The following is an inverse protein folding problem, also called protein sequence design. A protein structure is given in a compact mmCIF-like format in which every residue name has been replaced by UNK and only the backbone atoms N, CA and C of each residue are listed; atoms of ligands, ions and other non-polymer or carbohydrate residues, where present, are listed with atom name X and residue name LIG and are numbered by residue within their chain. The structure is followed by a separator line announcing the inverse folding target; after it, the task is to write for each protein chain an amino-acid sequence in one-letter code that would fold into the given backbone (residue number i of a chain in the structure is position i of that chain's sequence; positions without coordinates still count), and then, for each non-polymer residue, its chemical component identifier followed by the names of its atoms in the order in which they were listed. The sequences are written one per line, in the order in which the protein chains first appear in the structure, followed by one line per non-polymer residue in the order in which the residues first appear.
data_IF_381952965847
#
_entry.id   IF_381952965847
#
_cell.length_a   1.000
_cell.length_b   1.000
_cell.length_c   1.000
_cell.angle_alpha   90.00
_cell.angle_beta   90.00
_cell.angle_gamma   90.00
#
_symmetry.space_group_name_H-M   'P 1'
#
loop_
_entity.id
_entity.type
_entity.pdbx_description
1 polymer ?
#
# COMPACT_ATOMS: atom_id res chain seq x y z
N UNK A 1 -21.71 3.32 2.11
CA UNK A 1 -21.41 4.32 2.19
C UNK A 1 -22.07 5.75 2.44
N UNK A 2 -21.77 6.71 3.58
CA UNK A 2 -22.65 8.18 3.58
C UNK A 2 -22.12 9.25 3.45
N UNK A 3 -21.03 8.88 2.30
CA UNK A 3 -19.89 9.97 1.44
C UNK A 3 -21.24 11.30 1.00
N UNK A 4 -21.73 10.69 0.04
CA UNK A 4 -22.71 11.79 -0.38
C UNK A 4 -23.51 12.59 0.48
N UNK A 5 -23.85 11.52 1.33
CA UNK A 5 -24.29 12.80 2.59
C UNK A 5 -23.78 13.69 3.03
N UNK A 6 -22.21 13.23 3.19
CA UNK A 6 -20.96 14.39 4.20
C UNK A 6 -20.70 15.09 3.42
N UNK A 7 -20.60 15.02 2.10
CA UNK A 7 -20.09 15.97 1.11
C UNK A 7 -21.06 16.97 0.65
N UNK A 8 -22.64 16.76 0.53
CA UNK A 8 -23.44 17.55 -0.30
C UNK A 8 -23.96 18.68 0.91
N UNK A 9 -23.45 18.87 2.25
CA UNK A 9 -23.53 19.36 3.12
C UNK A 9 -22.49 20.57 3.05
N UNK A 10 -21.71 20.47 2.37
CA UNK A 10 -20.75 21.86 1.94
C UNK A 10 -20.29 22.09 1.11
N UNK A 11 -20.66 23.40 0.74
CA UNK A 11 -20.98 24.29 -0.67
C UNK A 11 -19.20 24.43 -1.11
N UNK A 12 -18.21 23.71 -1.35
CA UNK A 12 -16.69 24.11 -1.59
C UNK A 12 -15.94 23.24 -2.73
N UNK A 13 -15.16 23.36 -3.70
CA UNK A 13 -14.80 22.50 -4.22
C UNK A 13 -13.26 22.30 -3.85
N UNK A 14 -12.57 21.04 -3.73
CA UNK A 14 -11.47 20.55 -3.34
C UNK A 14 -10.33 20.77 -4.59
N UNK A 15 -9.14 21.67 -4.16
CA UNK A 15 -8.78 21.72 -5.40
C UNK A 15 -6.96 20.77 -4.59
N UNK A 16 -7.05 19.82 -5.81
CA UNK A 16 -5.63 19.53 -5.85
C UNK A 16 -4.52 19.08 -6.60
N UNK A 17 -3.39 19.11 -6.17
CA UNK A 17 -2.28 18.85 -6.39
C UNK A 17 -1.44 17.62 -6.59
N UNK A 18 -1.04 17.19 -7.84
CA UNK A 18 -0.16 16.00 -8.14
C UNK A 18 0.87 16.20 -8.77
N UNK A 19 1.90 15.05 -7.59
CA UNK A 19 3.01 14.76 -8.18
C UNK A 19 3.63 13.87 -8.16
N UNK A 20 4.06 13.66 -9.52
CA UNK A 20 4.09 12.12 -10.45
C UNK A 20 3.26 11.73 -11.00
N UNK A 21 2.88 11.37 -12.58
CA UNK A 21 1.91 11.63 -13.10
C UNK A 21 1.84 10.14 -13.88
N UNK A 22 2.01 8.75 -13.17
CA UNK A 22 2.16 7.31 -13.48
C UNK A 22 0.46 7.18 -13.77
N UNK A 23 0.32 6.01 -14.06
CA UNK A 23 -0.72 5.35 -14.03
C UNK A 23 -2.06 5.16 -12.82
N UNK A 24 -1.36 5.34 -11.82
CA UNK A 24 -2.00 5.56 -10.57
C UNK A 24 -2.92 7.11 -10.50
N UNK A 25 -1.99 7.63 -10.60
CA UNK A 25 -1.54 9.39 -11.02
C UNK A 25 -3.34 10.05 -11.91
N UNK A 26 -3.06 9.31 -12.62
CA UNK A 26 -3.72 9.66 -13.89
C UNK A 26 -4.75 9.09 -14.24
N UNK A 27 -5.54 8.18 -12.93
CA UNK A 27 -6.64 7.87 -12.99
C UNK A 27 -7.59 8.35 -11.93
N UNK A 28 -6.80 9.07 -11.13
CA UNK A 28 -7.06 10.33 -10.28
C UNK A 28 -7.42 11.32 -11.19
N UNK A 29 -6.85 11.90 -11.58
CA UNK A 29 -7.20 13.08 -12.77
C UNK A 29 -8.02 12.84 -13.79
N UNK A 30 -8.26 11.42 -14.00
CA UNK A 30 -9.28 11.10 -15.01
C UNK A 30 -10.72 11.15 -14.39
N UNK A 31 -10.55 10.63 -13.00
CA UNK A 31 -11.99 10.77 -12.07
C UNK A 31 -12.07 12.22 -11.72
N UNK A 32 -11.04 13.04 -11.69
CA UNK A 32 -11.12 14.44 -11.09
C UNK A 32 -12.41 15.11 -11.93
N UNK A 33 -12.20 14.76 -13.15
CA UNK A 33 -13.58 15.16 -14.39
C UNK A 33 -14.97 15.01 -13.88
N UNK A 34 -15.24 14.03 -12.94
CA UNK A 34 -17.06 13.84 -13.15
C UNK A 34 -16.85 13.41 -11.75
N UNK A 35 -16.03 14.29 -10.92
CA UNK A 35 -16.41 13.96 -9.55
C UNK A 35 -17.11 14.79 -9.16
N UNK A 36 -18.19 15.11 -8.88
CA UNK A 36 -18.40 16.68 -7.73
C UNK A 36 -17.28 17.35 -7.13
N UNK A 37 -17.47 17.89 -6.76
CA UNK A 37 -16.54 18.83 -5.81
C UNK A 37 -14.76 19.09 -5.78
N UNK A 38 -14.06 17.86 -6.97
CA UNK A 38 -12.85 17.86 -6.76
C UNK A 38 -12.49 18.33 -8.25
N UNK A 39 -11.51 19.19 -8.27
CA UNK A 39 -10.94 19.79 -9.09
C UNK A 39 -9.13 19.20 -9.22
N UNK A 40 -8.77 19.13 -10.41
CA UNK A 40 -6.71 18.33 -10.07
C UNK A 40 -6.56 20.19 -10.86
N UNK A 41 -6.33 21.33 -10.62
CA UNK A 41 -5.88 21.76 -11.54
C UNK A 41 -4.27 21.97 -11.86
N UNK A 42 -3.20 21.70 -10.98
CA UNK A 42 -1.88 21.44 -11.42
C UNK A 42 -1.49 19.99 -11.19
N UNK A 43 -0.47 19.33 -12.01
CA UNK A 43 0.28 18.35 -11.83
C UNK A 43 1.37 18.21 -12.54
N UNK A 44 2.39 17.61 -11.51
CA UNK A 44 4.01 17.87 -11.44
C UNK A 44 4.28 16.61 -12.17
N UNK A 45 5.20 17.12 -13.21
CA UNK A 45 6.17 15.88 -13.36
C UNK A 45 7.65 16.39 -14.13
N UNK A 46 8.82 15.20 -13.55
CA UNK A 46 10.21 15.43 -13.96
C UNK A 46 9.87 15.23 -15.49
N UNK A 47 9.02 14.45 -16.12
CA UNK A 47 9.01 14.25 -17.40
C UNK A 47 7.38 15.31 -17.80
N UNK A 48 7.58 16.09 -18.63
CA UNK A 48 6.33 17.14 -18.98
C UNK A 48 5.69 16.73 -19.60
N UNK A 49 6.08 15.58 -21.01
CA UNK A 49 5.06 14.39 -21.89
C UNK A 49 4.71 14.03 -21.08
N UNK A 50 5.02 13.36 -20.21
CA UNK A 50 3.98 12.14 -19.23
C UNK A 50 2.51 12.92 -18.30
N UNK A 51 2.93 14.27 -18.13
CA UNK A 51 1.97 15.09 -16.93
C UNK A 51 1.04 16.01 -18.46
N UNK A 52 1.19 16.01 -19.43
CA UNK A 52 0.13 16.42 -20.77
C UNK A 52 -0.05 15.00 -21.23
N UNK A 53 0.29 13.95 -20.62
CA UNK A 53 -0.55 12.92 -21.23
C UNK A 53 -1.58 12.57 -20.45
N UNK A 54 -1.14 13.06 -18.96
CA UNK A 54 -2.19 12.25 -17.66
C UNK A 54 -3.35 13.39 -18.12
N UNK A 55 -3.33 14.92 -18.29
CA UNK A 55 -4.14 15.13 -18.96
C UNK A 55 -5.12 14.49 -20.10
N UNK A 56 -4.21 14.35 -21.05
CA UNK A 56 -5.04 14.35 -22.26
C UNK A 56 -5.89 12.65 -22.17
N UNK A 57 -5.22 12.30 -21.46
CA UNK A 57 -6.44 11.25 -20.95
C UNK A 57 -7.31 11.17 -19.93
N UNK A 58 -7.26 12.06 -19.76
CA UNK A 58 -8.60 12.83 -18.51
C UNK A 58 -9.55 13.79 -19.77
N UNK A 59 -9.52 13.70 -21.00
CA UNK A 59 -10.33 14.25 -21.89
C UNK A 59 -9.90 15.75 -21.62
N UNK A 60 -8.45 16.21 -21.47
CA UNK A 60 -8.09 17.77 -21.59
C UNK A 60 -7.87 18.21 -22.66
N UNK A 61 -8.34 18.89 -23.74
CA UNK A 61 -7.56 19.73 -24.94
C UNK A 61 -6.46 20.76 -24.36
N UNK A 62 -5.55 20.39 -25.06
CA UNK A 62 -4.23 20.92 -25.37
C UNK A 62 -4.02 22.60 -24.89
N UNK A 63 -5.26 23.40 -25.44
CA UNK A 63 -5.53 24.53 -25.47
C UNK A 63 -5.97 25.10 -24.09
N UNK A 64 -6.42 24.10 -23.26
CA UNK A 64 -6.26 23.99 -21.38
C UNK A 64 -5.64 23.89 -20.87
N UNK A 65 -4.50 23.67 -21.14
CA UNK A 65 -3.10 22.93 -20.20
C UNK A 65 -2.08 23.83 -20.45
N UNK A 66 -1.16 24.34 -19.97
CA UNK A 66 -0.57 25.45 -19.61
C UNK A 66 0.84 24.77 -19.02
N UNK A 67 2.45 25.09 -19.09
CA UNK A 67 3.18 24.74 -18.73
C UNK A 67 4.13 25.65 -18.54
N UNK A 68 4.36 26.20 -17.01
CA UNK A 68 4.76 26.78 -16.36
C UNK A 68 5.69 26.60 -15.85
N UNK A 69 7.22 27.94 -15.63
CA UNK A 69 8.13 27.60 -15.05
C UNK A 69 8.57 28.29 -13.75
N UNK A 70 7.60 28.57 -13.02
CA UNK A 70 7.32 29.44 -11.87
C UNK A 70 6.03 29.51 -11.19
N UNK A 71 6.02 29.23 -10.09
CA UNK A 71 4.62 29.60 -9.19
C UNK A 71 3.29 30.57 -9.32
N UNK A 72 4.75 31.77 -9.78
CA UNK A 72 3.75 32.86 -10.32
C UNK A 72 2.98 33.10 -11.70
N UNK A 73 3.30 32.27 -12.69
CA UNK A 73 2.91 31.84 -14.08
C UNK A 73 1.73 31.10 -13.64
N UNK A 74 2.14 29.99 -12.87
CA UNK A 74 1.27 28.72 -12.48
C UNK A 74 -0.04 29.60 -11.79
N UNK A 75 0.06 30.33 -10.99
CA UNK A 75 -1.04 30.92 -9.89
C UNK A 75 -1.90 31.86 -11.04
N UNK A 76 -1.27 32.62 -12.04
CA UNK A 76 -1.89 33.02 -13.09
C UNK A 76 -2.90 32.44 -14.07
N UNK A 77 -2.35 31.44 -14.31
CA UNK A 77 -3.04 30.43 -15.39
C UNK A 77 -3.72 29.87 -14.16
N UNK A 78 -3.80 29.34 -13.52
CA UNK A 78 -4.94 28.63 -12.42
C UNK A 78 -6.31 29.28 -12.11
N UNK A 79 -5.90 31.46 -12.08
CA UNK A 79 -6.79 32.08 -12.20
C UNK A 79 -7.51 32.61 -13.56
N UNK A 80 -7.10 31.89 -14.34
CA UNK A 80 -7.70 31.82 -15.95
C UNK A 80 -8.25 30.66 -16.52
N UNK A 81 -8.83 29.43 -15.44
CA UNK A 81 -9.05 28.80 -15.72
C UNK A 81 -7.94 27.28 -16.35
N UNK A 82 -6.93 27.61 -16.48
CA UNK A 82 -6.11 26.30 -17.21
C UNK A 82 -5.63 25.57 -16.39
N UNK A 83 -5.05 23.83 -16.88
CA UNK A 83 -4.88 23.37 -16.03
C UNK A 83 -2.84 23.58 -16.18
N UNK A 84 -2.24 23.49 -14.87
CA UNK A 84 -1.03 23.51 -15.21
C UNK A 84 0.07 22.49 -14.81
N UNK A 85 0.57 22.67 -15.81
CA UNK A 85 1.75 21.18 -16.17
C UNK A 85 3.22 22.12 -15.17
N UNK A 86 3.73 21.52 -14.14
CA UNK A 86 5.16 21.90 -13.35
C UNK A 86 5.87 20.69 -13.75
N UNK A 87 7.29 21.04 -13.62
CA UNK A 87 8.57 20.13 -13.70
C UNK A 87 9.22 20.20 -12.26
N UNK A 88 9.05 21.27 -11.20
CA UNK A 88 9.39 21.27 -10.08
C UNK A 88 8.20 21.31 -9.23
N UNK A 89 7.99 20.54 -8.29
CA UNK A 89 7.14 19.61 -6.96
C UNK A 89 7.38 21.12 -6.15
N UNK A 90 7.96 21.95 -5.97
CA UNK A 90 8.04 23.06 -4.59
C UNK A 90 8.00 24.51 -5.40
N UNK A 91 7.47 24.50 -6.38
CA UNK A 91 6.58 25.03 -7.20
C UNK A 91 5.19 25.63 -7.17
N UNK A 92 4.54 24.15 -6.69
CA UNK A 92 2.89 23.65 -6.35
C UNK A 92 2.69 23.99 -4.74
N UNK A 93 3.99 24.17 -3.76
CA UNK A 93 3.30 23.98 -2.80
C UNK A 93 2.57 25.97 -1.89
N UNK A 94 2.82 26.87 -2.90
CA UNK A 94 2.33 28.05 -2.71
C UNK A 94 1.33 27.88 -3.52
N UNK A 95 0.67 27.84 -4.13
CA UNK A 95 -0.21 27.47 -5.11
C UNK A 95 -1.83 27.33 -4.39
N UNK A 96 -3.09 27.74 -4.99
CA UNK A 96 -4.13 27.73 -4.36
C UNK A 96 -4.96 26.57 -3.76
N UNK A 97 -3.94 25.26 -3.63
CA UNK A 97 -4.31 24.07 -3.45
C UNK A 97 -4.70 23.97 -2.15
N UNK A 98 -5.69 22.73 -2.17
CA UNK A 98 -5.66 22.28 -0.48
C UNK A 98 -5.24 20.63 -0.15
N UNK A 99 -5.01 19.80 -1.32
CA UNK A 99 -4.30 18.67 -1.08
C UNK A 99 -3.31 18.97 -2.19
N UNK A 100 -1.91 18.14 -1.40
CA UNK A 100 -1.03 17.17 -2.29
C UNK A 100 -1.02 15.62 -2.49
N UNK A 101 -1.32 15.15 -3.87
CA UNK A 101 -1.02 13.86 -4.33
C UNK A 101 0.27 13.76 -4.48
N UNK A 102 0.89 12.72 -3.74
CA UNK A 102 2.18 12.57 -3.49
C UNK A 102 2.30 11.01 -4.15
N UNK A 103 2.67 10.99 -5.48
CA UNK A 103 2.48 9.78 -5.97
C UNK A 103 4.17 9.98 -7.17
N UNK A 104 5.14 10.01 -6.85
CA UNK A 104 6.06 9.67 -7.65
C UNK A 104 6.53 8.33 -7.26
N UNK A 105 6.53 7.66 -6.32
CA UNK A 105 7.29 6.30 -6.02
C UNK A 105 8.73 6.36 -5.64
N UNK A 106 9.23 7.90 -5.26
CA UNK A 106 10.65 8.44 -4.79
C UNK A 106 10.61 8.11 -3.52
N UNK A 107 11.04 7.60 -2.40
CA UNK A 107 10.96 7.59 -1.10
C UNK A 107 11.68 9.35 -0.25
N UNK A 108 12.95 9.74 -1.25
CA UNK A 108 13.63 10.95 -0.63
C UNK A 108 12.96 12.17 -1.45
N UNK A 109 11.94 12.43 -2.74
CA UNK A 109 11.34 13.12 -3.37
C UNK A 109 9.99 13.30 -2.04
N UNK A 110 9.81 12.23 -2.15
CA UNK A 110 8.41 11.81 -1.56
C UNK A 110 8.28 12.70 -0.15
N UNK A 111 9.09 12.06 0.95
CA UNK A 111 9.86 12.41 2.11
C UNK A 111 9.82 14.42 1.84
N UNK A 112 10.50 14.85 1.07
CA UNK A 112 10.21 16.10 0.66
C UNK A 112 9.12 16.99 0.23
N UNK A 113 8.40 16.47 -1.05
CA UNK A 113 6.98 16.88 -0.59
C UNK A 113 6.42 16.65 0.37
N UNK A 114 6.04 15.84 1.37
CA UNK A 114 5.40 15.61 2.14
C UNK A 114 5.71 16.72 3.34
N UNK A 115 7.13 17.01 3.60
CA UNK A 115 7.26 17.45 4.70
C UNK A 115 6.90 19.29 4.05
N UNK A 116 7.19 19.69 2.63
CA UNK A 116 6.92 21.06 2.51
C UNK A 116 5.79 20.99 1.99
N UNK A 117 4.36 20.50 1.79
CA UNK A 117 3.75 20.36 1.77
C UNK A 117 2.58 20.85 3.29
N UNK A 118 3.07 20.20 4.01
CA UNK A 118 2.64 20.53 5.47
C UNK A 118 3.06 21.45 6.52
N UNK A 119 4.35 21.99 5.98
CA UNK A 119 4.81 23.45 6.39
C UNK A 119 4.11 24.67 5.45
N UNK A 120 3.59 24.68 4.54
CA UNK A 120 2.66 24.89 3.31
C UNK A 120 1.20 25.10 3.85
N UNK A 121 1.40 23.89 4.69
CA UNK A 121 -0.86 23.97 5.08
C UNK A 121 -1.16 23.15 4.50
N UNK A 122 -0.87 22.65 3.52
CA UNK A 122 -1.90 21.36 2.84
C UNK A 122 -1.84 20.17 3.28
N UNK A 123 -3.12 19.57 3.08
CA UNK A 123 -3.45 17.80 3.29
C UNK A 123 -2.41 17.36 2.10
N UNK A 124 -2.23 15.63 3.02
CA UNK A 124 -0.72 15.33 2.06
C UNK A 124 -1.80 13.70 2.06
N UNK A 125 -1.90 13.58 1.00
CA UNK A 125 -2.42 12.26 0.33
C UNK A 125 -1.40 11.32 -0.25
N UNK A 126 -1.01 10.53 0.42
CA UNK A 126 0.28 9.99 0.20
C UNK A 126 0.20 8.16 -0.66
N UNK A 127 0.42 8.53 -1.65
CA UNK A 127 0.29 7.24 -2.87
C UNK A 127 1.88 6.62 -3.00
N UNK A 128 2.87 7.15 -2.91
CA UNK A 128 4.11 6.71 -2.53
C UNK A 128 4.38 5.91 -1.09
N UNK A 129 4.07 4.73 -0.99
CA UNK A 129 4.22 3.31 -0.52
C UNK A 129 5.62 3.69 0.28
N UNK A 130 6.25 3.42 -0.88
CA UNK A 130 8.09 3.38 -0.31
C UNK A 130 8.04 4.58 0.48
N UNK A 131 7.86 5.90 0.69
CA UNK A 131 8.16 6.53 1.32
C UNK A 131 7.19 6.55 2.61
N UNK A 132 6.19 6.06 2.62
CA UNK A 132 4.88 5.93 3.60
C UNK A 132 5.44 4.89 4.76
N UNK A 133 6.15 4.00 4.03
CA UNK A 133 6.36 2.99 4.89
C UNK A 133 7.49 3.16 5.90
N UNK A 134 8.48 3.95 5.26
CA UNK A 134 10.08 4.42 5.74
C UNK A 134 9.63 6.17 6.71
N UNK A 135 8.72 6.50 6.71
CA UNK A 135 8.49 8.21 7.24
C UNK A 135 6.91 8.85 7.24
N UNK A 136 6.14 7.82 7.06
CA UNK A 136 4.81 7.86 7.14
C UNK A 136 4.43 8.38 8.42
N UNK A 137 4.78 7.49 9.52
CA UNK A 137 4.42 8.17 10.71
C UNK A 137 4.97 9.15 11.33
N UNK A 138 6.04 9.69 11.20
CA UNK A 138 6.50 11.20 11.54
C UNK A 138 5.95 12.29 10.27
N UNK A 139 5.49 12.17 9.39
CA UNK A 139 5.02 12.85 8.25
C UNK A 139 3.74 13.13 8.41
N UNK A 140 2.95 11.88 9.47
CA UNK A 140 1.80 11.90 10.16
C UNK A 140 1.39 13.11 11.50
N UNK A 141 2.64 12.84 12.54
CA UNK A 141 2.77 13.50 13.48
C UNK A 141 3.04 15.02 13.36
N UNK A 142 3.82 15.19 12.37
CA UNK A 142 3.39 16.90 11.67
C UNK A 142 2.56 17.32 11.19
N UNK A 143 1.80 16.41 10.10
CA UNK A 143 0.83 16.64 9.43
C UNK A 143 -0.39 17.36 10.77
N UNK A 144 -0.80 16.43 11.69
CA UNK A 144 -1.18 16.89 12.72
C UNK A 144 -1.50 18.05 13.44
N UNK A 145 0.11 17.81 13.86
CA UNK A 145 0.19 19.21 14.89
C UNK A 145 0.41 20.71 14.08
N UNK A 146 0.33 20.67 12.73
CA UNK A 146 -0.05 21.74 11.72
C UNK A 146 -1.43 21.72 11.63
N UNK A 147 -2.35 20.83 11.98
CA UNK A 147 -3.96 21.03 12.04
C UNK A 147 -4.56 20.38 10.31
N UNK A 148 -3.15 19.39 9.71
CA UNK A 148 -3.83 18.85 8.46
C UNK A 148 -3.94 17.52 8.54
N UNK A 149 -3.65 17.33 7.24
CA UNK A 149 -4.12 15.62 7.48
C UNK A 149 -2.89 15.20 6.69
N UNK A 150 -2.17 14.15 6.77
CA UNK A 150 -1.54 12.72 6.28
C UNK A 150 -2.22 11.87 6.18
N UNK A 151 -2.33 11.13 4.88
CA UNK A 151 -2.90 9.78 4.90
C UNK A 151 -2.86 8.76 3.67
N UNK A 152 -2.36 7.67 3.90
CA UNK A 152 -2.41 6.66 2.87
C UNK A 152 -3.83 6.37 2.33
N UNK A 153 -3.84 6.62 1.24
CA UNK A 153 -5.13 6.62 0.25
C UNK A 153 -5.98 5.20 0.08
N UNK A 154 -7.20 5.55 -0.14
CA UNK A 154 -8.28 4.69 -1.08
C UNK A 154 -7.46 4.25 -2.36
N UNK A 155 -8.26 3.04 -2.31
CA UNK A 155 -7.71 2.41 -3.96
C UNK A 155 -6.77 1.72 -3.59
N UNK A 156 -5.32 1.75 -2.98
CA UNK A 156 -4.22 1.10 -2.80
C UNK A 156 -4.90 -0.03 -1.84
N UNK A 157 -4.14 -1.48 -1.52
CA UNK A 157 -4.45 -2.31 -0.75
C UNK A 157 -4.09 -1.99 0.65
N UNK A 158 -3.11 -1.32 1.38
CA UNK A 158 -2.99 -0.65 2.29
C UNK A 158 -4.16 0.08 3.25
N UNK A 159 -4.82 1.34 2.06
CA UNK A 159 -5.48 2.07 2.66
C UNK A 159 -6.81 1.20 3.03
N UNK A 160 -6.79 0.13 1.89
CA UNK A 160 -8.14 -0.41 2.01
C UNK A 160 -8.75 -1.07 3.11
N UNK A 161 -7.29 -2.05 3.43
CA UNK A 161 -6.94 -3.17 4.65
C UNK A 161 -7.57 -2.32 5.92
N UNK A 162 -6.66 -0.86 5.90
CA UNK A 162 -7.23 -0.12 7.11
C UNK A 162 -8.10 0.16 7.46
N UNK A 163 -9.01 0.62 5.98
CA UNK A 163 -10.72 0.78 6.32
C UNK A 163 -11.25 -0.23 6.79
N UNK A 164 -11.15 -1.26 6.13
CA UNK A 164 -11.49 -2.94 6.13
C UNK A 164 -11.35 -3.08 7.84
N UNK A 165 -10.16 -3.01 8.34
CA UNK A 165 -10.43 -3.63 9.74
C UNK A 165 -10.83 -2.48 11.22
N UNK A 166 -10.31 -1.33 10.78
CA UNK A 166 -11.49 -0.73 11.50
C UNK A 166 -12.57 -0.30 11.35
N UNK A 167 -13.74 -0.61 10.32
CA UNK A 167 -14.62 -1.04 10.13
C UNK A 167 -15.10 -2.46 10.97
N UNK A 168 -14.50 -3.25 10.80
CA UNK A 168 -14.51 -4.62 12.27
C UNK A 168 -14.53 -4.43 13.29
N UNK A 169 -13.49 -3.79 13.48
CA UNK A 169 -13.48 -3.44 15.15
C UNK A 169 -14.46 -2.45 15.77
N UNK A 170 -14.73 -0.97 14.89
CA UNK A 170 -16.07 -0.75 15.22
C UNK A 170 -17.29 -0.87 15.28
N UNK A 171 -17.24 -2.21 14.80
CA UNK A 171 -18.84 -3.79 14.83
C UNK A 171 -18.40 -4.50 16.13
N UNK A 172 -17.35 -4.33 16.84
CA UNK A 172 -17.50 -5.14 17.73
C UNK A 172 -16.90 -6.80 16.77
N UNK A 173 -16.13 -6.63 16.07
CA UNK A 173 -15.82 -7.87 15.48
C UNK A 173 -13.90 -8.24 15.96
N UNK A 174 -13.49 -9.55 16.10
CA UNK A 174 -12.45 -9.78 16.72
C UNK A 174 -11.81 -9.91 15.15
N UNK A 175 -10.72 -9.27 15.08
CA UNK A 175 -9.76 -9.63 13.76
C UNK A 175 -8.59 -10.03 14.10
N UNK A 176 -9.35 -11.85 13.63
CA UNK A 176 -7.79 -12.30 13.75
C UNK A 176 -6.59 -12.82 13.01
N UNK A 177 -6.85 -11.92 11.67
CA UNK A 177 -5.87 -11.89 10.70
C UNK A 177 -6.51 -11.26 9.29
N UNK A 178 -5.44 -10.22 9.23
CA UNK A 178 -6.07 -8.98 7.58
C UNK A 178 -5.33 -9.25 6.73
N UNK A 179 -5.26 -8.80 5.68
CA UNK A 179 -4.25 -9.07 4.54
C UNK A 179 -4.56 -8.72 2.88
N UNK A 180 -3.77 -8.87 1.86
CA UNK A 180 -3.98 -8.34 0.95
C UNK A 180 -3.78 -9.87 0.07
N UNK A 181 -4.69 -9.84 -0.95
CA UNK A 181 -3.68 -11.22 -2.32
C UNK A 181 -2.69 -10.01 -3.06
N UNK A 182 -2.29 -11.84 -3.66
CA UNK A 182 -0.99 -11.01 -4.83
C UNK A 182 -2.09 -10.82 -5.72
N UNK A 183 -1.29 -9.72 -6.60
CA UNK A 183 -1.94 -9.23 -7.65
C UNK A 183 -2.49 -9.81 -9.19
N UNK A 184 -1.78 -11.35 -9.23
CA UNK A 184 -2.28 -12.23 -10.16
C UNK A 184 -2.79 -13.49 -9.12
N UNK A 185 -3.96 -13.64 -9.58
CA UNK A 185 -4.34 -15.46 -9.45
C UNK A 185 -3.72 -16.50 -9.53
N UNK A 186 -3.78 -17.36 -9.29
CA UNK A 186 -3.26 -18.76 -10.13
C UNK A 186 -4.85 -19.76 -10.26
N UNK A 187 -4.54 -19.71 -11.42
CA UNK A 187 -6.06 -20.44 -12.17
C UNK A 187 -5.97 -21.56 -12.66
N UNK A 188 -6.19 -23.01 -11.38
CA UNK A 188 -6.34 -23.93 -12.06
C UNK A 188 -7.37 -24.72 -13.15
N UNK A 189 -6.76 -25.33 -14.02
CA UNK A 189 -7.44 -25.83 -15.16
C UNK A 189 -7.77 -27.47 -15.03
N UNK A 190 -8.65 -28.15 -14.68
CA UNK A 190 -8.89 -29.27 -14.54
C UNK A 190 -8.60 -30.28 -15.73
N UNK A 191 -8.89 -29.58 -16.23
CA UNK A 191 -8.80 -29.88 -18.15
C UNK A 191 -7.28 -30.88 -18.23
N UNK A 192 -6.82 -29.74 -18.31
CA UNK A 192 -5.29 -29.77 -18.58
C UNK A 192 -4.56 -30.48 -17.22
N UNK A 193 -4.92 -30.17 -15.80
CA UNK A 193 -4.54 -30.35 -14.90
C UNK A 193 -3.35 -29.15 -14.81
N UNK A 194 -3.26 -27.98 -15.01
CA UNK A 194 -2.51 -27.27 -14.84
C UNK A 194 -3.07 -25.51 -14.66
N UNK A 195 -1.82 -24.90 -13.95
CA UNK A 195 -2.30 -23.53 -13.50
C UNK A 195 -1.38 -22.68 -14.26
N UNK A 196 -2.56 -22.17 -14.30
CA UNK A 196 -2.64 -20.40 -15.47
C UNK A 196 -2.63 -18.99 -15.02
N UNK A 197 -1.58 -18.46 -14.97
CA UNK A 197 -1.69 -17.22 -14.75
C UNK A 197 -1.52 -15.99 -15.82
N UNK A 198 -1.32 -15.05 -16.07
CA UNK A 198 -1.64 -13.80 -17.36
C UNK A 198 -0.27 -13.97 -17.83
N UNK A 199 0.80 -14.76 -16.94
CA UNK A 199 2.66 -14.85 -17.55
C UNK A 199 2.97 -16.18 -18.28
N UNK A 200 2.20 -17.39 -17.85
CA UNK A 200 2.60 -18.34 -18.12
C UNK A 200 1.69 -19.73 -17.54
N UNK A 201 1.73 -20.48 -17.57
CA UNK A 201 1.14 -22.12 -16.71
C UNK A 201 2.09 -22.68 -16.66
N UNK A 202 2.20 -23.44 -15.40
CA UNK A 202 2.66 -24.62 -15.18
C UNK A 202 1.54 -26.03 -14.72
N UNK A 203 2.77 -27.31 -15.30
CA UNK A 203 2.04 -28.40 -15.23
C UNK A 203 1.50 -28.68 -13.42
N UNK A 204 0.74 -29.34 -13.16
CA UNK A 204 0.86 -30.08 -11.76
C UNK A 204 0.95 -31.54 -11.47
N UNK A 205 1.41 -31.95 -10.73
CA UNK A 205 1.83 -33.50 -10.68
C UNK A 205 0.55 -34.19 -10.17
N UNK A 206 -0.16 -33.40 -9.28
CA UNK A 206 -1.48 -34.00 -8.61
C UNK A 206 -2.74 -33.05 -8.08
N UNK A 207 -3.93 -33.11 -9.11
CA UNK A 207 -5.05 -32.74 -8.99
C UNK A 207 -5.05 -32.48 -7.36
N UNK A 208 -5.17 -33.73 -6.16
CA UNK A 208 -5.23 -33.14 -5.14
C UNK A 208 -5.03 -32.18 -4.33
N UNK A 209 -3.82 -31.48 -4.47
CA UNK A 209 -3.00 -30.07 -4.57
C UNK A 209 -4.57 -29.47 -4.14
N UNK A 210 -5.68 -29.22 -5.16
CA UNK A 210 -6.74 -28.30 -5.23
C UNK A 210 -8.03 -29.04 -4.30
N UNK A 211 -8.59 -30.56 -3.84
CA UNK A 211 -9.05 -30.82 -2.87
C UNK A 211 -8.98 -30.63 -1.82
N UNK A 212 -9.65 -29.78 -1.13
CA UNK A 212 -9.53 -28.76 0.46
C UNK A 212 -10.44 -29.70 1.51
N UNK A 213 -10.26 -31.41 1.74
CA UNK A 213 -10.63 -31.82 3.58
C UNK A 213 -9.71 -31.55 4.19
N UNK A 214 -8.54 -30.85 3.78
CA UNK A 214 -7.73 -30.16 4.97
C UNK A 214 -6.87 -28.88 4.18
N UNK A 215 -7.40 -28.24 3.92
CA UNK A 215 -6.29 -27.04 2.98
C UNK A 215 -4.31 -26.86 4.00
N UNK A 216 -4.95 -26.90 5.58
CA UNK A 216 -3.55 -26.71 6.26
C UNK A 216 -2.76 -27.59 5.41
N UNK A 217 -3.13 -29.14 5.45
CA UNK A 217 -1.79 -29.82 5.07
C UNK A 217 -1.42 -29.73 3.90
N UNK A 218 -1.84 -29.36 2.74
CA UNK A 218 -1.34 -29.05 1.59
C UNK A 218 -0.46 -27.59 1.21
N UNK A 219 -0.24 -26.87 2.35
CA UNK A 219 0.36 -25.37 2.45
C UNK A 219 1.83 -25.64 1.61
N UNK A 220 2.79 -26.27 2.57
CA UNK A 220 3.75 -26.59 2.55
C UNK A 220 4.33 -27.22 0.59
N UNK A 221 2.97 -28.48 -0.13
CA UNK A 221 3.03 -29.13 -0.98
C UNK A 221 2.80 -28.27 -2.04
N UNK A 222 1.75 -27.13 -2.22
CA UNK A 222 1.79 -26.16 -3.02
C UNK A 222 2.61 -24.90 -2.91
N UNK A 223 2.92 -24.69 -1.88
CA UNK A 223 4.37 -23.53 -1.73
C UNK A 223 5.36 -24.34 -2.61
N UNK A 224 5.67 -25.40 -2.70
CA UNK A 224 6.77 -26.46 -3.05
C UNK A 224 6.35 -26.14 -4.51
N UNK A 225 5.19 -26.59 -4.98
CA UNK A 225 4.78 -26.27 -6.69
C UNK A 225 4.82 -25.40 -7.31
N UNK A 226 4.65 -24.23 -6.56
CA UNK A 226 4.51 -22.77 -7.32
C UNK A 226 5.94 -22.35 -6.97
N UNK A 227 6.80 -22.38 -5.95
CA UNK A 227 8.27 -22.07 -5.95
C UNK A 227 7.63 -20.53 -5.85
N UNK A 228 9.13 -19.47 -6.42
CA UNK A 228 8.65 -17.67 -6.79
C UNK A 228 7.46 -17.51 -6.99
N UNK A 229 6.72 -18.43 -7.77
CA UNK A 229 5.06 -17.90 -8.32
C UNK A 229 4.44 -17.58 -7.23
N UNK A 230 4.24 -18.21 -6.49
CA UNK A 230 3.92 -18.27 -5.22
C UNK A 230 3.95 -17.38 -4.19
N UNK A 231 5.71 -16.66 -3.99
CA UNK A 231 5.74 -15.84 -3.41
C UNK A 231 5.40 -14.70 -3.24
N UNK A 232 5.98 -14.32 -2.00
CA UNK A 232 5.54 -12.50 -1.89
C UNK A 232 6.73 -11.64 -2.82
N UNK A 233 6.37 -10.65 -2.75
CA UNK A 233 7.54 -9.41 -3.52
C UNK A 233 7.48 -8.47 -2.89
N UNK A 234 8.99 -7.74 -2.73
CA UNK A 234 9.11 -6.57 -1.81
C UNK A 234 7.82 -5.53 -1.76
N UNK A 235 7.57 -4.94 -2.86
CA UNK A 235 6.06 -3.96 -2.98
C UNK A 235 4.78 -4.86 -1.84
N UNK A 236 4.76 -6.16 -1.95
CA UNK A 236 4.00 -6.30 -1.11
C UNK A 236 4.34 -6.41 0.61
N UNK A 237 4.99 -6.90 0.85
CA UNK A 237 5.95 -6.82 1.93
C UNK A 237 5.57 -5.19 2.38
N UNK A 238 5.92 -4.11 1.23
CA UNK A 238 5.83 -2.55 1.91
C UNK A 238 4.45 -1.99 2.19
N UNK A 239 3.50 -2.75 1.31
CA UNK A 239 2.21 -2.26 1.72
C UNK A 239 1.93 -3.09 3.12
N UNK A 240 1.71 -4.03 3.33
CA UNK A 240 1.53 -4.92 4.78
C UNK A 240 2.45 -4.69 5.78
N UNK A 241 3.39 -3.64 5.68
CA UNK A 241 3.97 -3.15 6.69
C UNK A 241 3.33 -1.96 7.13
N UNK A 242 3.02 -0.91 6.16
CA UNK A 242 2.13 -0.05 6.40
C UNK A 242 1.06 -0.45 6.41
N UNK A 243 -0.22 -0.92 6.35
CA UNK A 243 -0.92 -1.67 7.25
C UNK A 243 -0.65 -2.45 8.62
N UNK A 244 0.18 -2.84 8.58
CA UNK A 244 0.75 -3.25 10.44
C UNK A 244 0.85 -1.71 11.54
N UNK A 245 1.37 -0.91 10.75
CA UNK A 245 1.87 0.32 11.56
C UNK A 245 0.73 1.10 11.49
N UNK A 246 -0.29 1.10 10.89
CA UNK A 246 -1.31 1.86 10.71
C UNK A 246 -2.54 1.17 11.98
N UNK A 247 -2.63 -0.19 11.72
CA UNK A 247 -3.75 -0.96 12.37
C UNK A 247 -3.44 -1.74 13.82
N UNK A 248 -2.03 -2.16 13.98
CA UNK A 248 -1.75 -2.48 15.53
C UNK A 248 -1.54 -3.94 14.99
N UNK A 249 -1.96 -4.60 14.14
CA UNK A 249 -1.85 -5.87 13.24
C UNK A 249 -0.02 -6.71 12.85
N UNK A 250 0.25 -7.50 13.59
CA UNK A 250 1.40 -7.67 13.85
C UNK A 250 1.62 -9.01 13.18
N UNK A 251 3.04 -9.57 12.03
CA UNK A 251 3.43 -10.47 11.54
C UNK A 251 3.59 -11.87 12.20
N UNK A 252 2.76 -12.89 12.02
CA UNK A 252 3.36 -14.05 12.70
C UNK A 252 4.58 -14.41 12.87
N UNK A 253 5.25 -13.97 11.59
CA UNK A 253 6.73 -14.66 11.10
C UNK A 253 7.09 -13.14 10.36
N UNK A 254 8.78 -12.90 10.36
CA UNK A 254 9.47 -11.84 9.58
C UNK A 254 8.74 -11.73 8.11
N UNK A 255 9.30 -13.31 7.48
CA UNK A 255 8.72 -13.55 6.01
C UNK A 255 7.31 -13.08 5.72
N UNK A 256 5.95 -13.55 6.39
CA UNK A 256 4.76 -13.93 6.04
C UNK A 256 4.46 -15.17 6.07
N UNK A 257 3.80 -16.20 5.86
CA UNK A 257 3.27 -17.04 5.86
C UNK A 257 3.18 -17.10 4.04
N UNK A 258 2.30 -16.23 3.85
CA UNK A 258 1.95 -16.33 2.28
C UNK A 258 1.38 -17.35 1.59
N UNK A 259 0.61 -18.34 2.00
CA UNK A 259 -0.32 -18.94 2.00
C UNK A 259 -0.74 -19.76 0.44
N UNK A 260 -0.48 -20.43 -0.46
CA UNK A 260 -0.91 -20.49 -2.04
C UNK A 260 -2.83 -21.30 -1.12
N UNK A 261 -4.00 -21.07 -1.21
CA UNK A 261 -5.15 -20.86 -1.07
C UNK A 261 -6.02 -21.01 -1.79
N UNK A 262 -7.28 -21.75 -1.73
CA UNK A 262 -8.12 -20.82 -2.25
C UNK A 262 -9.17 -19.86 -1.22
N UNK A 263 -9.78 -19.03 -2.42
CA UNK A 263 -10.60 -18.17 -1.12
C UNK A 263 -11.71 -18.86 -0.26
N UNK A 264 -12.33 -19.03 -0.88
CA UNK A 264 -13.09 -20.42 0.71
C UNK A 264 -12.09 -21.03 1.86
N UNK A 265 -11.16 -21.27 1.64
CA UNK A 265 -10.25 -22.01 2.72
C UNK A 265 -9.12 -20.34 3.68
N UNK A 266 -9.50 -19.63 2.82
CA UNK A 266 -8.66 -18.51 4.29
C UNK A 266 -9.26 -18.50 5.67
N UNK A 267 -10.35 -18.54 5.79
CA UNK A 267 -11.07 -18.42 7.32
C UNK A 267 -10.78 -19.93 7.97
N UNK A 268 -10.15 -21.11 7.43
CA UNK A 268 -9.56 -22.25 8.00
C UNK A 268 -8.03 -22.08 8.21
N UNK A 269 -7.35 -21.62 7.12
CA UNK A 269 -6.09 -21.48 7.02
C UNK A 269 -5.22 -20.36 7.70
N UNK A 270 -5.95 -19.13 7.72
CA UNK A 270 -5.44 -18.05 8.41
C UNK A 270 -6.08 -17.97 10.13
N UNK A 271 -5.88 -18.57 10.82
CA UNK A 271 -6.70 -18.88 11.55
C UNK A 271 -5.76 -18.79 12.89
N UNK A 272 -6.09 -19.00 13.90
CA UNK A 272 -5.58 -19.52 14.99
C UNK A 272 -5.06 -21.35 15.20
N UNK A 273 -3.83 -21.50 15.42
CA UNK A 273 -3.90 -22.88 15.94
C UNK A 273 -4.78 -23.66 16.24
N UNK A 274 -5.37 -23.12 17.76
CA UNK A 274 -6.72 -23.51 18.35
C UNK A 274 -7.86 -23.67 17.61
N UNK A 275 -8.00 -22.71 16.57
CA UNK A 275 -8.77 -22.60 16.03
C UNK A 275 -8.99 -23.91 14.66
N UNK A 276 -7.72 -23.92 14.31
CA UNK A 276 -7.46 -25.01 13.49
C UNK A 276 -6.93 -24.80 12.30
N UNK A 277 -6.36 -22.96 12.19
CA UNK A 277 -5.66 -22.42 10.95
C UNK A 277 -3.91 -22.67 11.76
N UNK A 278 -2.78 -22.03 10.85
CA UNK A 278 -1.57 -22.00 11.08
C UNK A 278 -0.72 -21.27 12.03
N UNK A 279 -1.57 -19.76 12.24
CA UNK A 279 -1.05 -18.97 12.90
C UNK A 279 -0.96 -19.23 14.42
N UNK A 280 0.46 -18.86 14.61
CA UNK A 280 0.10 -19.02 16.31
C UNK A 280 -0.20 -17.84 17.52
N UNK A 281 -0.54 -16.66 16.90
CA UNK A 281 -1.44 -15.59 17.54
C UNK A 281 -2.39 -15.24 17.10
N UNK A 282 -3.55 -14.64 17.50
CA UNK A 282 -4.66 -13.75 16.67
C UNK A 282 -3.96 -12.41 16.47
N UNK A 283 -4.84 -11.40 15.80
CA UNK A 283 -4.57 -10.20 15.00
C UNK A 283 -2.73 -10.00 14.63
N UNK A 284 -2.86 -11.02 13.46
CA UNK A 284 -2.20 -11.48 12.41
C UNK A 284 -1.99 -10.30 11.35
N UNK A 285 -0.88 -10.31 10.61
CA UNK A 285 -1.35 -9.64 9.57
C UNK A 285 -0.52 -10.51 8.46
N UNK A 286 -1.02 -11.05 7.26
CA UNK A 286 -0.80 -12.05 6.34
C UNK A 286 -0.88 -11.57 4.84
N UNK A 287 0.15 -12.37 3.98
CA UNK A 287 -0.32 -12.25 2.65
C UNK A 287 -1.29 -13.19 1.96
N UNK A 288 -1.82 -13.77 1.04
CA UNK A 288 -2.03 -15.21 0.14
C UNK A 288 -1.60 -15.06 -1.42
N UNK A 289 -1.62 -16.20 -1.71
CA UNK A 289 -1.57 -16.66 -3.24
C UNK A 289 -2.78 -17.37 -3.48
N UNK A 290 -3.67 -16.64 -4.37
CA UNK A 290 -5.10 -16.87 -4.60
C UNK A 290 -5.01 -17.87 -5.43
N UNK A 291 -5.34 -19.25 -4.85
CA UNK A 291 -5.49 -20.52 -6.09
C UNK A 291 -7.07 -20.49 -6.41
N UNK A 292 -7.50 -20.44 -7.89
CA UNK A 292 -8.78 -20.77 -7.97
C UNK A 292 -9.59 -21.75 -9.01
N UNK A 293 -10.39 -22.20 -9.37
CA UNK A 293 -11.00 -22.09 -10.64
C UNK A 293 -11.38 -21.50 -11.57
N UNK A 294 -11.35 -21.46 -13.03
CA UNK A 294 -12.14 -20.29 -13.68
C UNK A 294 -13.15 -19.78 -13.46
N UNK A 295 -14.45 -20.46 -12.60
CA UNK A 295 -16.09 -20.03 -12.57
C UNK A 295 -16.04 -19.68 -11.07
N UNK A 296 -14.96 -20.01 -10.07
CA UNK A 296 -14.15 -18.98 -8.63
C UNK A 296 -14.64 -17.90 -8.93
N UNK A 297 -15.08 -16.96 -7.66
CA UNK A 297 -14.55 -15.57 -7.29
C UNK A 297 -13.11 -15.67 -7.26
N UNK A 298 -12.12 -14.90 -7.85
CA UNK A 298 -10.93 -14.70 -7.16
C UNK A 298 -10.73 -13.45 -6.33
N UNK A 299 -9.42 -13.19 -6.07
CA UNK A 299 -9.43 -11.82 -4.95
C UNK A 299 -8.64 -10.67 -5.55
N UNK A 300 -7.96 -10.74 -6.97
CA UNK A 300 -7.93 -9.42 -7.67
C UNK A 300 -7.03 -8.84 -7.44
N UNK A 301 -6.17 -9.05 -6.88
CA UNK A 301 -5.35 -8.09 -5.51
C UNK A 301 -5.99 -7.57 -4.68
N UNK A 302 -6.87 -7.80 -3.81
CA UNK A 302 -7.76 -6.85 -3.37
C UNK A 302 -7.68 -7.72 -1.80
N UNK A 303 -7.83 -7.12 -1.14
CA UNK A 303 -7.79 -7.43 0.81
C UNK A 303 -8.87 -8.28 1.63
N UNK A 304 -8.10 -8.67 2.66
CA UNK A 304 -9.58 -9.42 3.52
C UNK A 304 -9.49 -9.61 4.91
N UNK A 305 -9.99 -9.66 5.49
CA UNK A 305 -9.93 -10.50 6.67
C UNK A 305 -10.46 -11.43 7.33
N UNK A 306 -9.88 -12.25 8.55
CA UNK A 306 -10.55 -13.24 8.85
C UNK A 306 -11.44 -13.03 10.11
N UNK A 307 -11.97 -12.80 10.62
CA UNK A 307 -12.92 -12.26 11.94
C UNK A 307 -13.28 -13.38 12.68
N UNK A 308 -13.55 -13.08 14.18
CA UNK A 308 -13.98 -13.70 15.18
C UNK A 308 -14.99 -13.62 15.79
N UNK A 309 -16.18 -13.56 16.61
CA UNK A 309 -16.85 -12.99 17.48
C UNK A 309 -17.21 -13.74 18.95
N UNK A 310 -17.26 -13.37 20.08
CA UNK A 310 -17.28 -13.87 21.28
C UNK A 310 -18.39 -14.54 21.63
N UNK A 311 -19.58 -13.77 21.16
CA UNK A 311 -21.26 -14.30 21.59
C UNK A 311 -21.59 -15.88 20.52
N UNK A 312 -22.05 -16.72 20.67
CA UNK A 312 -22.95 -18.03 19.52
C UNK A 312 -23.89 -17.15 18.63
N UNK A 313 -24.49 -16.15 19.15
CA UNK A 313 -25.56 -15.71 18.37
C UNK A 313 -25.16 -14.74 17.08
N UNK A 314 -23.89 -13.92 17.36
CA UNK A 314 -23.35 -13.01 16.21
C UNK A 314 -22.54 -14.55 15.66
N UNK A 315 -21.75 -15.74 16.25
CA UNK A 315 -21.37 -16.04 15.07
C UNK A 315 -22.45 -17.21 14.45
N UNK A 316 -23.34 -17.48 14.85
CA UNK A 316 -24.30 -17.75 13.67
C UNK A 316 -25.23 -17.17 12.95
N UNK A 317 -25.13 -15.02 12.98
CA UNK A 317 -25.38 -14.51 11.75
C UNK A 317 -24.02 -14.56 11.00
N UNK A 318 -23.13 -14.61 11.29
CA UNK A 318 -21.82 -14.42 10.50
C UNK A 318 -21.12 -15.45 9.72
N UNK A 319 -22.11 -17.16 10.44
CA UNK A 319 -21.90 -18.20 9.29
C UNK A 319 -23.18 -18.79 8.60
N UNK A 320 -24.26 -17.75 8.47
CA UNK A 320 -25.17 -18.28 8.44
C UNK A 320 -25.99 -17.16 7.49
N UNK A 321 -24.83 -15.57 7.03
CA UNK A 321 -25.84 -14.77 6.44
C UNK A 321 -24.79 -14.40 5.13
N UNK A 322 -24.18 -15.72 4.92
CA UNK A 322 -23.02 -15.97 3.13
C UNK A 322 -21.96 -15.05 3.72
N UNK A 323 -21.80 -15.18 4.30
CA UNK A 323 -19.68 -14.96 4.48
C UNK A 323 -19.20 -16.47 4.33
N UNK A 324 -18.50 -16.73 4.17
CA UNK A 324 -17.06 -18.20 4.40
C UNK A 324 -17.07 -17.98 5.50
N UNK A 325 -17.51 -19.07 5.76
CA UNK A 325 -17.04 -19.83 7.81
C UNK A 325 -15.61 -20.81 7.42
N UNK A 326 -14.92 -21.29 8.72
CA UNK A 326 -14.39 -21.99 8.73
C UNK A 326 -14.80 -23.22 8.95
N UNK A 327 -15.05 -25.09 8.89
CA UNK A 327 -15.58 -25.71 9.15
C UNK A 327 -16.30 -25.98 10.45
N UNK A 328 -15.52 -25.00 11.95
CA UNK A 328 -16.12 -25.13 12.93
C UNK A 328 -16.97 -24.15 13.21
N UNK A 329 -17.27 -23.13 12.26
CA UNK A 329 -18.60 -22.12 12.07
C UNK A 329 -17.60 -20.85 13.55
N UNK A 330 -16.56 -21.10 13.70
CA UNK A 330 -15.75 -20.14 14.99
C UNK A 330 -15.51 -18.81 14.00
N UNK A 331 -14.73 -19.12 13.08
CA UNK A 331 -14.11 -17.45 11.96
C UNK A 331 -14.87 -17.38 10.33
N UNK A 332 -15.00 -16.25 10.23
CA UNK A 332 -15.43 -16.02 8.86
C UNK A 332 -14.52 -15.09 7.80
N UNK A 333 -14.75 -14.93 6.90
CA UNK A 333 -14.01 -14.20 5.17
C UNK A 333 -14.93 -12.66 5.40
N UNK A 334 -14.42 -12.06 5.22
CA UNK A 334 -15.00 -10.48 4.61
C UNK A 334 -13.59 -10.07 3.93
N UNK A 335 -13.96 -9.91 2.36
CA UNK A 335 -12.67 -9.87 1.43
C UNK A 335 -13.48 -8.98 0.62
N UNK A 336 -12.52 -8.28 -0.09
CA UNK A 336 -13.05 -7.00 -1.41
C UNK A 336 -12.36 -7.71 -2.17
N UNK A 337 -12.70 -8.53 -3.17
CA UNK A 337 -11.87 -9.35 -4.55
C UNK A 337 -11.44 -7.85 -5.42
N UNK A 338 -10.56 -6.63 -4.84
CA UNK A 338 -10.63 -5.81 -5.91
C UNK A 338 -10.08 -4.29 -5.36
N UNK A 339 -8.79 -3.48 -5.71
CA UNK A 339 -8.35 -2.79 -5.74
C UNK A 339 -8.45 -1.54 -6.87
N UNK A 340 -9.11 -0.36 -7.00
CA UNK A 340 -9.22 0.56 -8.14
C UNK A 340 -7.98 1.71 -8.32
N UNK A 341 -6.52 1.70 -7.43
CA UNK A 341 -5.89 2.50 -7.26
C UNK A 341 -6.28 3.93 -7.15
N UNK A 342 -5.93 4.86 -8.04
CA UNK A 342 -6.01 6.08 -8.28
C UNK A 342 -7.74 6.56 -8.42
N UNK A 343 -8.58 5.64 -9.02
CA UNK A 343 -9.83 5.70 -9.31
C UNK A 343 -10.69 5.91 -7.70
N UNK A 344 -10.49 5.38 -6.61
CA UNK A 344 -10.83 5.72 -5.28
C UNK A 344 -9.89 7.02 -4.81
N UNK A 345 -9.00 7.28 -5.05
CA UNK A 345 -8.31 8.42 -4.40
C UNK A 345 -9.15 9.65 -4.08
N UNK A 346 -10.02 9.97 -5.17
CA UNK A 346 -11.19 11.00 -5.35
C UNK A 346 -11.94 11.05 -3.72
N UNK A 347 -12.09 10.30 -2.90
CA UNK A 347 -12.75 10.27 -1.69
C UNK A 347 -11.67 10.06 -0.56
N UNK A 348 -10.54 9.65 -0.76
CA UNK A 348 -9.27 10.48 0.19
C UNK A 348 -9.06 11.99 0.37
N UNK A 349 -9.10 12.56 -1.23
CA UNK A 349 -9.18 13.88 -1.34
C UNK A 349 -10.21 14.54 -0.58
N UNK A 350 -11.16 13.92 -1.28
CA UNK A 350 -12.59 14.67 -0.70
C UNK A 350 -12.56 15.00 0.99
N UNK A 351 -12.22 14.00 1.78
CA UNK A 351 -12.24 13.73 3.23
C UNK A 351 -11.41 14.39 3.67
N UNK A 352 -10.26 14.87 3.18
CA UNK A 352 -9.51 15.23 3.72
C UNK A 352 -9.31 16.89 3.46
N UNK A 353 -10.04 17.39 2.17
CA UNK A 353 -10.27 18.39 2.22
C UNK A 353 -11.30 19.09 2.51
N UNK A 354 -12.60 18.51 2.97
CA UNK A 354 -13.64 19.45 3.28
C UNK A 354 -13.80 18.67 4.81
N UNK A 355 -12.97 17.60 5.13
CA UNK A 355 -14.05 17.11 6.52
C UNK A 355 -12.91 17.26 7.45
N UNK A 356 -11.04 17.60 6.84
CA UNK A 356 -10.26 17.35 7.44
C UNK A 356 -10.07 15.94 8.53
N UNK A 357 -10.37 15.12 7.77
CA UNK A 357 -9.87 13.38 8.55
C UNK A 357 -9.30 12.94 7.09
N UNK A 358 -8.32 11.80 8.14
CA UNK A 358 -8.01 11.01 7.07
C UNK A 358 -9.02 9.73 6.82
N UNK A 359 -8.45 9.19 5.84
CA UNK A 359 -8.95 7.97 5.42
C UNK A 359 -8.33 6.41 6.08
N UNK A 360 -7.11 7.06 5.55
CA UNK A 360 -6.15 5.65 6.49
C UNK A 360 -6.40 6.05 7.88
N UNK A 361 -5.13 5.80 8.68
CA UNK A 361 -5.26 5.86 10.66
C UNK A 361 -5.11 6.93 11.26
N UNK A 362 -6.09 7.30 12.07
CA UNK A 362 -5.55 8.57 13.44
C UNK A 362 -4.00 8.16 13.89
N UNK A 363 -4.19 6.69 14.36
CA UNK A 363 -2.76 6.40 15.41
C UNK A 363 -1.76 5.53 14.30
N UNK A 364 -0.61 6.38 14.07
CA UNK A 364 -0.06 5.50 12.74
C UNK A 364 1.61 5.90 13.91
N UNK A 365 1.92 4.55 14.35
CA UNK A 365 3.00 4.09 14.21
C UNK A 365 4.42 3.16 13.57
N UNK A 366 5.48 3.77 13.76
CA UNK A 366 6.45 2.64 13.68
C UNK A 366 6.99 1.67 13.79
N UNK A 367 5.76 0.78 14.08
CA UNK A 367 6.43 -0.78 14.96
C UNK A 367 7.08 -1.54 14.18
N UNK A 368 7.21 -1.75 12.84
CA UNK A 368 7.86 -1.98 11.76
C UNK A 368 8.67 -1.29 10.75
N UNK A 369 9.59 -2.01 10.59
CA UNK A 369 9.97 -1.45 9.18
C UNK A 369 9.94 -2.97 7.78
N UNK A 370 10.39 -2.13 6.67
CA UNK A 370 10.87 -3.23 5.91
C UNK A 370 12.37 -3.15 5.88
N UNK A 371 12.81 -4.73 5.79
CA UNK A 371 14.58 -4.59 5.60
C UNK A 371 15.28 -5.62 4.63
N UNK A 372 15.89 -5.57 3.88
CA UNK A 372 16.30 -6.15 2.71
C UNK A 372 17.61 -7.25 3.49
N UNK A 373 17.61 -8.58 2.83
CA UNK A 373 18.79 -9.88 3.12
C UNK A 373 19.39 -9.68 1.83
N UNK A 374 20.15 -9.80 1.72
CA UNK A 374 20.75 -10.28 0.49
C UNK A 374 20.21 -11.93 -0.16
N UNK A 375 19.85 -11.95 -1.60
CA UNK A 375 19.80 -13.18 -1.68
C UNK A 375 21.36 -13.68 -2.17
N UNK A 376 21.80 -13.50 -2.89
CA UNK A 376 23.11 -13.36 -3.60
C UNK A 376 24.61 -12.25 -2.96
N UNK A 377 25.74 -12.56 -2.66
CA UNK A 377 26.76 -11.42 -2.54
C UNK A 377 26.71 -10.15 -3.27
N UNK A 378 26.71 -9.21 -3.10
CA UNK A 378 26.44 -7.88 -3.63
C UNK A 378 27.75 -7.03 -3.00
N UNK A 379 28.34 -6.63 -4.13
CA UNK A 379 29.50 -5.64 -4.07
C UNK A 379 29.60 -4.09 -3.70
N UNK A 380 31.09 -3.77 -2.84
CA UNK A 380 31.31 -2.48 -2.70
C UNK A 380 31.26 -2.06 -4.43
N UNK A 381 30.62 -0.79 -4.43
CA UNK A 381 30.33 0.12 -5.80
C UNK A 381 28.89 -0.44 -6.41
N UNK A 382 28.21 -1.60 -6.20
CA UNK A 382 26.77 -1.94 -6.57
C UNK A 382 25.80 -1.19 -6.13
N UNK A 383 25.00 -0.88 -6.85
CA UNK A 383 23.84 0.28 -6.89
C UNK A 383 22.58 -0.40 -6.26
N UNK A 384 21.80 -0.48 -5.50
CA UNK A 384 20.68 -1.05 -4.46
C UNK A 384 19.79 -0.75 -5.36
N UNK A 385 19.00 -1.48 -6.24
CA UNK A 385 17.61 -1.39 -6.35
C UNK A 385 16.40 -1.14 -6.03
N UNK A 386 15.23 -1.16 -5.77
CA UNK A 386 14.35 -0.96 -5.34
C UNK A 386 13.54 -2.55 -5.37
N UNK A 387 12.33 -2.24 -4.20
CA UNK A 387 11.82 -3.61 -3.81
C UNK A 387 10.77 -4.23 -5.21
N UNK A 388 11.38 -4.39 -6.07
CA UNK A 388 11.57 -4.92 -7.35
C UNK A 388 12.65 -5.50 -7.28
N UNK A 389 14.00 -5.89 -7.15
CA UNK A 389 15.10 -6.24 -6.78
C UNK A 389 15.09 -7.56 -6.83
N UNK A 390 15.57 -8.51 -7.47
CA UNK A 390 15.71 -10.37 -7.30
C UNK A 390 16.11 -10.41 -6.20
N UNK A 391 17.30 -10.28 -6.33
CA UNK A 391 18.60 -10.30 -5.44
C UNK A 391 18.48 -9.98 -3.76
N UNK A 392 16.99 -9.46 -3.56
CA UNK A 392 16.68 -9.37 -2.48
C UNK A 392 15.79 -9.75 -1.84
N UNK A 393 15.99 -10.54 -0.66
CA UNK A 393 15.01 -10.42 -0.16
C UNK A 393 14.19 -9.61 0.84
N UNK A 394 13.22 -9.27 0.99
CA UNK A 394 12.23 -8.39 1.80
C UNK A 394 11.34 -9.39 3.49
N UNK A 395 11.70 -8.66 4.16
CA UNK A 395 10.73 -8.88 5.70
C UNK A 395 10.76 -7.75 6.23
N UNK A 396 9.21 -8.47 6.84
CA UNK A 396 8.76 -7.46 8.02
C UNK A 396 9.56 -7.51 9.19
N UNK A 397 10.27 -6.67 9.82
CA UNK A 397 11.20 -6.87 11.15
C UNK A 397 10.67 -5.79 12.30
N UNK A 398 10.26 -6.07 13.44
CA UNK A 398 10.14 -4.64 14.30
C UNK A 398 11.36 -3.75 14.18
N UNK A 399 10.82 -2.18 14.29
CA UNK A 399 11.35 -1.34 13.88
C UNK A 399 12.55 -1.22 14.77
N UNK A 400 13.41 -0.81 14.22
CA UNK A 400 14.87 -0.32 15.24
C UNK A 400 15.49 1.24 14.48
N UNK A 401 15.48 2.20 15.81
CA UNK A 401 16.52 3.29 15.31
C UNK A 401 17.78 3.04 14.04
N UNK A 402 18.08 3.91 13.34
CA UNK A 402 18.88 3.58 12.16
C UNK A 402 20.31 3.97 12.97
N UNK A 403 20.90 2.72 13.35
CA UNK A 403 22.47 3.07 13.29
C UNK A 403 23.07 1.64 12.40
N UNK A 404 24.87 2.22 12.76
CA UNK A 404 25.87 1.13 11.39
C UNK A 404 25.58 -0.27 11.45
N UNK A 405 25.08 -1.15 12.44
CA UNK A 405 24.89 -2.39 12.40
C UNK A 405 23.36 -3.20 12.53
N UNK A 406 22.18 -1.97 12.55
CA UNK A 406 21.10 -2.41 12.44
C UNK A 406 20.73 -2.33 11.04
N UNK A 407 19.72 -3.26 10.59
CA UNK A 407 18.54 -3.66 9.38
C UNK A 407 18.38 -2.16 8.83
N UNK A 408 18.73 -2.25 7.57
CA UNK A 408 18.16 -0.49 7.46
C UNK A 408 17.11 -0.64 6.73
N UNK A 409 16.34 0.32 7.23
CA UNK A 409 14.87 0.27 6.49
C UNK A 409 15.03 0.32 5.62
N UNK A 410 14.61 -1.17 4.00
CA UNK A 410 14.69 -1.21 2.91
C UNK A 410 15.15 0.23 1.93
N UNK A 411 13.85 1.17 1.99
CA UNK A 411 13.99 2.04 0.48
C UNK A 411 14.75 3.33 0.68
N UNK A 412 15.71 3.16 2.06
CA UNK A 412 16.26 4.64 2.51
C UNK A 412 17.92 4.13 1.61
N UNK A 413 17.92 2.54 1.62
CA UNK A 413 18.69 2.11 0.23
C UNK A 413 18.75 1.86 -1.24
N UNK A 414 17.41 2.88 -1.17
CA UNK A 414 17.10 2.76 -2.72
C UNK A 414 17.60 3.83 -3.63
N UNK A 415 19.03 3.38 -5.04
CA UNK A 415 19.40 4.37 -5.51
C UNK A 415 20.81 4.72 -5.02
N UNK A 416 21.08 3.49 -3.99
CA UNK A 416 22.66 4.22 -3.21
C UNK A 416 23.66 3.22 -3.31
N UNK A 417 24.58 3.60 -3.33
CA UNK A 417 25.97 2.58 -3.74
C UNK A 417 26.20 2.16 -2.55
N UNK A 418 26.34 0.94 -2.71
CA UNK A 418 26.68 0.32 -1.56
C UNK A 418 28.34 0.45 -1.34
N UNK A 419 29.16 1.00 0.11
CA UNK A 419 30.10 1.13 0.56
C UNK A 419 31.05 0.10 0.65
N UNK A 420 30.81 -0.83 1.02
CA UNK A 420 31.21 -2.57 1.26
C UNK A 420 30.51 -3.74 0.79
N UNK A 421 31.18 -4.72 0.96
CA UNK A 421 30.55 -5.83 0.04
C UNK A 421 29.03 -6.62 1.34
N UNK A 422 28.39 -7.09 0.82
CA UNK A 422 27.54 -7.67 1.57
C UNK A 422 27.51 -8.90 1.25
N UNK A 423 27.74 -10.31 2.25
CA UNK A 423 27.28 -11.91 1.79
C UNK A 423 26.13 -12.23 1.72
N UNK A 424 25.58 -13.51 0.86
CA UNK A 424 24.52 -13.78 1.25
C UNK A 424 23.98 -14.17 1.94
N UNK A 425 22.97 -13.87 2.31
CA UNK A 425 22.41 -14.07 3.54
C UNK A 425 22.44 -12.90 4.75
N UNK A 426 23.33 -11.69 4.12
CA UNK A 426 23.66 -11.11 5.05
C UNK A 426 22.10 -9.42 5.21
N UNK A 427 21.60 -9.19 6.29
CA UNK A 427 20.71 -8.01 5.88
C UNK A 427 22.02 -6.36 5.29
N UNK A 428 21.49 -5.67 4.54
CA UNK A 428 21.58 -4.40 4.02
C UNK A 428 21.62 -3.26 5.54
N UNK A 429 22.37 -3.06 5.96
CA UNK A 429 22.85 -2.28 7.00
C UNK A 429 23.10 -0.82 6.86
N UNK A 430 23.06 0.19 7.65
CA UNK A 430 23.29 1.51 7.52
C UNK A 430 24.60 2.02 7.64
N UNK A 431 25.62 1.14 7.89
CA UNK A 431 26.98 1.23 7.49
C UNK A 431 27.31 1.02 5.82
N UNK A 432 26.31 0.31 5.61
CA UNK A 432 26.90 -0.17 4.01
C UNK A 432 26.24 0.35 3.03
N UNK A 433 25.71 1.94 3.50
CA UNK A 433 24.86 2.95 2.44
C UNK A 433 25.67 4.04 2.63
N UNK A 434 26.06 4.88 1.67
CA UNK A 434 26.41 6.51 1.80
C UNK A 434 25.59 7.44 1.64
N UNK A 435 24.63 7.89 2.19
CA UNK A 435 23.63 8.51 1.73
C UNK A 435 24.03 10.34 1.08
N UNK A 436 23.12 10.57 0.29
CA UNK A 436 23.72 12.21 -0.10
C UNK A 436 23.77 12.74 0.83
N UNK A 437 24.32 13.82 0.44
CA UNK A 437 24.73 14.85 1.47
C UNK A 437 23.02 15.45 1.78
N UNK A 438 22.68 15.87 3.13
CA UNK A 438 21.24 16.24 3.18
C UNK A 438 20.14 16.04 2.98
N UNK A 439 19.72 14.38 2.83
CA UNK A 439 18.99 13.40 2.04
C UNK A 439 17.97 13.87 3.22
N UNK A 440 16.16 14.12 2.59
CA UNK A 440 15.45 14.66 3.38
C UNK A 440 14.81 13.43 3.74
N UNK A 441 15.08 12.70 3.65
CA UNK A 441 14.58 11.19 3.83
C UNK A 441 15.23 10.58 5.09
N UNK A 442 16.35 10.77 4.85
CA UNK A 442 17.21 10.45 6.60
C UNK A 442 16.97 11.69 7.59
N UNK A 443 17.28 12.91 7.02
CA UNK A 443 16.85 13.66 8.16
C UNK A 443 15.32 13.46 8.84
N UNK A 444 14.70 13.40 8.24
CA UNK A 444 13.34 13.18 8.53
C UNK A 444 13.36 11.62 9.42
N UNK A 445 13.74 10.96 9.00
CA UNK A 445 13.69 9.47 9.48
C UNK A 445 14.56 9.37 10.88
N UNK A 446 15.74 10.55 11.15
CA UNK A 446 16.14 10.35 12.24
C UNK A 446 15.33 11.04 13.35
N UNK A 447 14.38 11.78 12.90
CA UNK A 447 13.19 12.80 13.67
C UNK A 447 12.27 11.59 14.07
N UNK A 448 11.99 10.54 13.32
CA UNK A 448 11.18 9.89 13.40
C UNK A 448 11.41 8.97 14.82
N UNK A 449 12.96 7.95 14.24
CA UNK A 449 13.50 7.68 15.27
C UNK A 449 13.56 8.38 16.63
N UNK A 450 14.03 9.54 16.79
CA UNK A 450 13.99 10.05 17.71
C UNK A 450 12.89 10.20 19.09
N UNK A 451 11.52 10.32 17.89
CA UNK A 451 10.19 11.01 18.61
C UNK A 451 9.25 9.18 19.03
N UNK A 452 9.71 7.63 18.20
CA UNK A 452 9.02 7.14 18.02
C UNK A 452 9.78 5.60 19.14
N UNK A 453 11.38 5.56 18.85
CA UNK A 453 11.75 4.69 19.15
C UNK A 453 13.01 4.87 20.41
#
# INVERSE_FOLDING_TARGET
MIYHQLFAQIDRTVRVGVIGTGHYATALVTQSRVVDQLHVPVVCDTNPDAAQNAYHHAGLDTDKTIICDTTQQAAQAIEQGKHVILTDAMQMMDLPLDVIVESTGVPSAGAKHGIEAIRHGKHVAMVSKETDVTVGPILKHLADKAGRVYTAVDGDQHGLLMGLVQWARSLGLEVLCGGKSLDSDRVYDPQTNAIVWSKGKIQIPDEQIFSAQNPSAHIAQRRQIMGELGAIAGYDVTELTIAANATGLIPDIDTLHTPVVRTVEIPEVLAPREDGGILSHRGVIDCVSCLRQANEPGLGGGVFIVIACENAYSRHILTTKGLIPNKKGTTALIYRPYHLCGVETPITTLVAGLLNLPTGTTDYRPSFDVVGRAKEPLKAGDQIGNDHSKNIEYLMRPALPVAPDNPLPFHMANGNTLSQDIPAGAFITASAIQPKDNDPLWTIRKEQDAHFL
#
